data_IF_228349420999
#
_entry.id   IF_228349420999
#
_cell.length_a   1.000
_cell.length_b   1.000
_cell.length_c   1.000
_cell.angle_alpha   90.00
_cell.angle_beta   90.00
_cell.angle_gamma   90.00
#
_symmetry.space_group_name_H-M   'P 1'
#
loop_
_entity.id
_entity.type
_entity.pdbx_description
1 polymer ?
#
# COMPACT_ATOMS: atom_id res chain seq x y z
N UNK A 1 -17.06 -2.68 1.50
CA UNK A 1 -17.24 -4.21 1.76
C UNK A 1 -18.57 -4.14 2.81
N UNK A 2 -19.97 -4.18 2.58
CA UNK A 2 -20.80 -3.63 3.84
C UNK A 2 -20.79 -4.27 5.13
N UNK A 3 -20.71 -4.25 6.52
CA UNK A 3 -20.61 -5.01 7.36
C UNK A 3 -21.78 -4.31 8.56
N UNK A 4 -23.02 -4.49 8.51
CA UNK A 4 -23.63 -4.07 9.78
C UNK A 4 -24.79 -2.89 8.86
N UNK A 5 -24.49 -2.80 7.68
CA UNK A 5 -25.02 -1.22 7.23
C UNK A 5 -23.76 -0.31 7.03
N UNK A 6 -22.74 -0.55 7.49
CA UNK A 6 -21.32 -0.13 7.76
C UNK A 6 -20.98 -0.10 6.93
N UNK A 7 -20.13 0.85 5.58
CA UNK A 7 -18.95 0.70 4.50
C UNK A 7 -17.79 0.01 5.43
N UNK A 8 -16.99 -0.81 4.94
CA UNK A 8 -15.38 -0.98 4.95
C UNK A 8 -14.59 -0.44 3.98
N UNK A 9 -14.31 0.44 4.49
CA UNK A 9 -13.31 1.06 3.49
C UNK A 9 -11.84 0.49 3.18
N UNK A 10 -11.41 -0.23 2.35
CA UNK A 10 -10.15 -0.74 2.41
C UNK A 10 -9.17 0.21 1.53
N UNK A 11 -7.77 0.83 2.61
CA UNK A 11 -6.79 1.54 2.04
C UNK A 11 -5.65 0.33 1.23
N UNK A 12 -5.22 0.04 0.63
CA UNK A 12 -4.27 -1.18 0.47
C UNK A 12 -3.20 -0.17 -0.89
N UNK A 13 -1.78 -0.59 0.22
CA UNK A 13 -1.06 -0.19 -0.94
C UNK A 13 0.40 -1.66 -1.19
N UNK A 14 0.63 -1.43 -2.04
CA UNK A 14 1.61 -1.86 -2.59
C UNK A 14 3.43 -1.98 -3.40
N UNK A 15 4.06 -2.14 -3.25
CA UNK A 15 5.58 -1.70 -3.83
C UNK A 15 5.97 -2.42 -4.76
N UNK A 16 6.22 -1.93 -6.06
CA UNK A 16 6.89 -2.10 -7.21
C UNK A 16 8.13 -1.67 -7.23
N UNK A 17 8.95 -2.76 -7.47
CA UNK A 17 10.33 -2.26 -8.12
C UNK A 17 10.60 -1.78 -9.01
N UNK A 18 11.58 -0.84 -9.43
CA UNK A 18 11.48 -0.12 -10.78
C UNK A 18 12.04 -1.07 -12.05
N UNK A 19 12.53 -2.17 -11.28
CA UNK A 19 12.72 -3.54 -12.30
C UNK A 19 12.18 -4.51 -12.52
N UNK A 20 10.97 -4.23 -12.24
CA UNK A 20 9.87 -5.46 -12.17
C UNK A 20 10.19 -6.59 -11.54
N UNK A 21 10.87 -6.52 -10.44
CA UNK A 21 11.22 -8.03 -9.78
C UNK A 21 10.22 -8.58 -8.79
N UNK A 22 9.23 -7.46 -8.01
CA UNK A 22 8.01 -7.71 -7.52
C UNK A 22 7.22 -8.49 -7.96
N UNK A 23 7.23 -8.56 -9.19
CA UNK A 23 6.12 -9.14 -10.38
C UNK A 23 6.80 -10.23 -10.74
N UNK A 24 5.98 -11.48 -10.62
CA UNK A 24 6.47 -12.94 -11.13
C UNK A 24 6.34 -12.69 -12.86
N UNK A 25 7.49 -11.65 -13.11
CA UNK A 25 7.56 -11.83 -14.90
C UNK A 25 9.06 -12.70 -15.29
N UNK A 26 9.13 -12.85 -16.44
CA UNK A 26 9.92 -14.21 -16.73
C UNK A 26 11.49 -13.29 -16.81
N UNK A 27 11.60 -13.20 -15.44
CA UNK A 27 13.36 -13.13 -15.17
C UNK A 27 13.75 -14.23 -15.46
N UNK A 28 13.63 -15.41 -15.82
CA UNK A 28 14.22 -16.83 -15.99
C UNK A 28 15.03 -16.69 -17.10
N UNK A 29 16.46 -17.77 -16.92
CA UNK A 29 17.03 -17.86 -18.07
C UNK A 29 17.00 -19.37 -18.13
N UNK A 30 17.42 -19.22 -19.39
CA UNK A 30 17.51 -20.99 -20.09
C UNK A 30 18.72 -21.35 -20.13
N UNK A 31 19.28 -22.31 -20.12
CA UNK A 31 20.40 -23.24 -20.13
C UNK A 31 20.00 -24.47 -20.76
N UNK A 32 21.23 -25.08 -21.35
CA UNK A 32 21.85 -26.23 -21.49
C UNK A 32 22.30 -26.83 -20.55
N UNK A 33 23.34 -26.22 -19.78
CA UNK A 33 24.17 -26.59 -18.96
C UNK A 33 24.33 -25.35 -18.10
N UNK A 34 23.99 -25.40 -16.71
CA UNK A 34 24.05 -24.39 -15.31
C UNK A 34 25.56 -24.09 -14.79
N UNK A 35 26.79 -25.37 -15.36
CA UNK A 35 27.73 -25.11 -14.50
C UNK A 35 28.41 -24.42 -15.83
N UNK A 36 28.14 -24.31 -16.87
CA UNK A 36 29.09 -22.89 -17.82
C UNK A 36 28.24 -21.85 -18.38
N UNK A 37 27.03 -21.61 -17.67
CA UNK A 37 25.84 -20.08 -17.68
C UNK A 37 27.16 -19.05 -17.30
N UNK A 38 27.03 -17.91 -18.00
CA UNK A 38 27.66 -16.93 -17.44
C UNK A 38 27.28 -16.33 -15.92
N UNK A 39 28.08 -15.72 -15.16
CA UNK A 39 27.60 -15.66 -13.92
C UNK A 39 26.93 -14.26 -13.70
N UNK A 40 26.82 -13.00 -14.75
CA UNK A 40 25.96 -12.33 -14.90
C UNK A 40 23.80 -12.53 -15.31
N UNK A 41 24.26 -13.92 -16.18
CA UNK A 41 23.03 -14.37 -16.41
C UNK A 41 22.52 -15.14 -15.39
N UNK A 42 23.42 -15.75 -14.48
CA UNK A 42 22.92 -16.89 -13.72
C UNK A 42 22.48 -15.79 -12.05
N UNK A 43 23.16 -14.41 -12.07
CA UNK A 43 23.22 -13.89 -10.57
C UNK A 43 22.48 -12.84 -11.07
N UNK A 44 21.29 -11.90 -10.39
CA UNK A 44 21.36 -10.50 -10.34
C UNK A 44 22.02 -9.77 -8.96
N UNK A 45 22.24 -8.44 -9.27
CA UNK A 45 22.94 -7.62 -8.74
C UNK A 45 21.57 -6.97 -8.18
N UNK A 46 21.46 -7.63 -7.24
CA UNK A 46 20.29 -6.52 -6.04
C UNK A 46 20.99 -5.13 -5.35
N UNK A 47 19.92 -4.09 -5.75
CA UNK A 47 20.60 -2.86 -4.95
C UNK A 47 20.01 -3.03 -3.75
N UNK A 48 19.98 -2.90 -2.64
CA UNK A 48 19.41 -3.06 -1.25
C UNK A 48 18.41 -1.45 -1.30
N UNK A 49 18.88 -0.32 -1.83
CA UNK A 49 18.59 0.77 -2.04
C UNK A 49 17.65 1.09 -3.51
N UNK A 50 17.32 -0.14 -4.29
CA UNK A 50 16.57 0.56 -5.34
C UNK A 50 15.24 0.87 -5.41
N UNK A 51 14.84 2.26 -5.89
CA UNK A 51 14.01 2.91 -6.02
C UNK A 51 12.94 1.97 -6.40
N UNK A 52 11.38 2.09 -5.85
CA UNK A 52 10.76 1.82 -5.50
C UNK A 52 9.38 2.72 -5.88
N UNK A 53 8.01 2.24 -6.34
CA UNK A 53 6.76 2.49 -6.82
C UNK A 53 5.98 2.39 -5.68
N UNK A 54 5.65 2.95 -4.98
CA UNK A 54 4.29 3.23 -3.76
C UNK A 54 2.88 3.23 -4.29
N UNK A 55 2.39 2.09 -4.83
CA UNK A 55 0.89 2.05 -4.95
C UNK A 55 -0.16 2.13 -4.19
N UNK A 56 -0.97 2.98 -4.03
CA UNK A 56 -1.89 3.38 -2.90
C UNK A 56 -3.60 3.10 -4.00
N UNK A 57 -4.53 2.57 -3.70
CA UNK A 57 -5.76 2.32 -4.18
C UNK A 57 -6.73 2.51 -2.74
N UNK A 58 -7.94 2.88 -3.10
CA UNK A 58 -8.77 2.51 -2.23
C UNK A 58 -10.07 2.25 -2.72
N UNK A 59 -10.59 1.39 -1.34
CA UNK A 59 -11.80 0.42 -2.21
C UNK A 59 -12.75 0.06 -1.23
N UNK A 60 -14.12 1.40 -1.39
CA UNK A 60 -15.00 0.99 -0.60
C UNK A 60 -15.89 0.15 -1.37
N UNK A 61 -17.19 0.03 -0.69
CA UNK A 61 -17.85 -1.41 -1.62
C UNK A 61 -18.68 -0.47 -2.76
N UNK A 62 -18.63 0.54 -2.83
CA UNK A 62 -19.73 1.49 -3.83
C UNK A 62 -18.14 1.69 -5.20
N UNK A 63 -17.09 1.27 -5.19
CA UNK A 63 -16.44 1.17 -6.35
C UNK A 63 -14.38 1.33 -5.84
N UNK A 64 -13.84 1.83 -6.76
CA UNK A 64 -12.47 1.64 -6.56
C UNK A 64 -12.15 3.35 -6.91
N UNK A 65 -11.41 3.86 -5.84
CA UNK A 65 -10.54 5.26 -6.11
C UNK A 65 -9.90 5.03 -7.72
N UNK A 66 -9.43 5.93 -7.88
CA UNK A 66 -8.15 6.16 -8.78
C UNK A 66 -6.99 5.75 -8.06
N UNK A 67 -6.03 5.19 -9.07
CA UNK A 67 -4.56 4.78 -8.04
C UNK A 67 -3.81 5.93 -8.22
N UNK A 68 -3.41 5.55 -6.86
CA UNK A 68 -2.36 7.14 -6.50
C UNK A 68 -0.65 6.44 -6.45
N UNK A 69 -0.18 6.87 -7.06
CA UNK A 69 1.47 6.35 -7.33
C UNK A 69 2.59 7.57 -7.01
N UNK A 70 3.13 6.62 -5.73
CA UNK A 70 4.38 7.83 -5.27
C UNK A 70 5.73 7.10 -5.44
N UNK A 71 6.62 7.58 -6.31
CA UNK A 71 8.02 7.37 -6.13
C UNK A 71 8.56 7.38 -4.87
N UNK A 72 8.86 5.99 -3.72
CA UNK A 72 9.71 5.88 -2.38
C UNK A 72 11.04 5.24 -2.78
N UNK A 73 11.80 6.12 -2.05
CA UNK A 73 13.48 5.53 -2.24
C UNK A 73 13.38 4.72 -0.85
N UNK A 74 12.25 4.18 0.01
CA UNK A 74 12.05 3.74 0.96
C UNK A 74 11.24 3.06 1.49
N UNK A 75 10.99 2.24 2.87
CA UNK A 75 9.88 1.75 3.06
C UNK A 75 9.41 2.73 3.86
N UNK A 76 7.79 2.25 4.07
CA UNK A 76 6.55 3.25 4.71
C UNK A 76 6.71 3.31 6.28
N UNK A 77 6.98 4.85 6.12
CA UNK A 77 7.00 5.26 7.44
C UNK A 77 5.82 5.74 7.77
N UNK A 78 5.33 5.89 9.15
CA UNK A 78 4.20 6.82 9.57
C UNK A 78 4.09 8.01 8.65
N UNK A 79 5.12 8.50 8.80
CA UNK A 79 5.56 10.18 8.16
C UNK A 79 4.86 10.16 6.38
N UNK A 80 5.48 8.76 5.62
CA UNK A 80 5.13 8.69 4.37
C UNK A 80 3.47 8.37 4.30
N UNK A 81 3.05 7.65 5.52
CA UNK A 81 1.86 7.19 5.25
C UNK A 81 0.89 8.05 5.69
N UNK A 82 1.10 9.06 6.12
CA UNK A 82 0.02 10.49 6.39
C UNK A 82 -0.04 11.58 5.65
N UNK A 83 1.18 11.68 4.97
CA UNK A 83 1.55 12.58 4.21
C UNK A 83 0.46 12.22 2.14
N UNK A 84 0.91 11.16 2.37
CA UNK A 84 1.28 10.44 1.25
C UNK A 84 -0.12 9.93 0.97
N UNK A 85 -0.53 9.15 1.89
CA UNK A 85 -1.57 8.01 1.52
C UNK A 85 -2.69 9.15 2.29
N UNK A 86 -2.66 9.30 3.08
CA UNK A 86 -4.35 9.86 4.24
C UNK A 86 -4.50 11.32 3.91
N UNK A 87 -3.52 12.29 4.07
CA UNK A 87 -4.14 13.69 3.33
C UNK A 87 -4.11 13.96 2.58
N UNK A 88 -3.53 13.46 1.61
CA UNK A 88 -3.33 13.33 0.15
C UNK A 88 -4.35 12.72 -0.98
N UNK A 89 -4.79 11.57 -0.23
CA UNK A 89 -5.24 10.21 -1.12
C UNK A 89 -6.63 10.02 -0.27
N UNK A 90 -6.64 8.90 0.68
CA UNK A 90 -7.95 9.18 1.74
C UNK A 90 -8.57 10.14 2.10
N UNK A 91 -8.24 11.45 2.75
CA UNK A 91 -9.33 11.72 3.69
C UNK A 91 -10.29 13.16 1.66
N UNK A 92 -9.18 13.35 0.80
CA UNK A 92 -9.45 13.77 -0.38
C UNK A 92 -10.55 12.84 -0.87
N UNK A 93 -10.76 11.66 -1.07
CA UNK A 93 -11.32 10.33 -1.28
C UNK A 93 -12.85 10.56 -0.39
N UNK A 94 -12.80 10.68 0.94
CA UNK A 94 -13.71 10.26 1.91
C UNK A 94 -14.81 11.59 1.92
N UNK A 95 -14.17 12.45 1.29
CA UNK A 95 -14.78 13.90 1.59
C UNK A 95 -15.56 13.98 0.51
N UNK A 96 -14.82 13.60 -0.80
CA UNK A 96 -15.94 13.47 -2.23
C UNK A 96 -17.18 12.54 -2.24
N UNK A 97 -16.60 11.48 -1.67
CA UNK A 97 -17.92 10.36 -2.56
C UNK A 97 -18.01 9.56 -0.72
N UNK A 98 -17.62 10.02 0.26
CA UNK A 98 -18.13 9.03 2.20
C UNK A 98 -18.18 10.28 2.76
N UNK A 99 -18.70 11.47 2.64
CA UNK A 99 -18.88 12.60 3.53
C UNK A 99 -20.02 12.43 4.47
N UNK A 100 -21.03 11.50 4.42
CA UNK A 100 -21.64 11.01 4.72
C UNK A 100 -22.55 9.72 5.14
N UNK A 101 -21.30 9.08 4.54
CA UNK A 101 -21.72 7.71 4.94
C UNK A 101 -21.48 7.13 5.98
N UNK A 102 -21.89 5.94 6.89
CA UNK A 102 -21.35 5.19 8.09
C UNK A 102 -20.40 4.59 7.28
N UNK A 103 -18.87 4.50 7.75
CA UNK A 103 -17.74 3.88 7.18
C UNK A 103 -16.66 3.31 8.47
N UNK A 104 -16.24 2.24 8.16
CA UNK A 104 -15.05 1.83 9.07
C UNK A 104 -13.39 1.88 8.53
N UNK A 105 -12.80 2.32 8.56
CA UNK A 105 -11.30 2.34 7.84
C UNK A 105 -10.66 1.02 8.11
N UNK A 106 -10.17 0.16 7.20
CA UNK A 106 -9.80 -1.27 7.53
C UNK A 106 -8.01 -0.93 5.97
N UNK A 107 -6.68 -0.81 7.24
CA UNK A 107 -5.74 -0.49 6.17
C UNK A 107 -4.46 -2.28 6.51
N UNK A 108 -4.13 -2.17 5.91
CA UNK A 108 -2.72 -2.85 6.09
C UNK A 108 -2.54 -3.39 7.50
N UNK A 109 -1.98 -4.31 7.98
CA UNK A 109 -1.63 -4.49 9.43
C UNK A 109 0.09 -4.36 9.66
N UNK A 110 0.41 -3.14 8.87
CA UNK A 110 1.79 -2.37 8.42
C UNK A 110 1.81 -1.40 9.94
N UNK A 111 2.83 -2.07 11.27
CA UNK A 111 3.00 -1.53 12.08
C UNK A 111 2.89 0.46 12.05
N UNK A 112 3.62 0.77 11.09
CA UNK A 112 3.56 2.38 10.73
C UNK A 112 2.08 2.66 10.48
N UNK A 113 0.93 2.07 10.43
CA UNK A 113 -0.24 2.57 10.23
C UNK A 113 -1.25 2.51 11.75
N UNK A 114 -0.71 2.36 12.62
CA UNK A 114 -1.04 1.77 14.03
C UNK A 114 -0.19 1.97 15.30
N UNK A 115 0.52 3.50 14.77
CA UNK A 115 1.87 4.50 15.04
C UNK A 115 0.60 5.75 15.91
N UNK A 116 1.24 6.04 17.00
CA UNK A 116 0.33 7.14 18.16
C UNK A 116 0.00 8.65 16.72
N UNK A 117 0.39 8.78 16.35
CA UNK A 117 0.69 9.90 15.02
C UNK A 117 -0.34 9.75 14.16
N UNK A 118 -0.47 8.52 13.91
CA UNK A 118 -1.44 8.43 12.44
C UNK A 118 -2.81 8.27 13.46
N UNK A 119 -3.08 7.40 14.53
CA UNK A 119 -4.57 6.80 15.25
C UNK A 119 -4.77 8.37 15.87
N UNK A 120 -4.08 9.26 16.04
CA UNK A 120 -4.41 10.53 16.69
C UNK A 120 -4.86 11.72 15.83
N UNK A 121 -4.22 11.22 14.42
CA UNK A 121 -4.93 12.35 13.04
C UNK A 121 -6.41 11.54 12.52
N UNK A 122 -5.97 10.37 12.47
CA UNK A 122 -7.38 9.85 12.30
C UNK A 122 -9.13 10.23 13.19
N UNK A 123 -7.94 10.21 14.32
CA UNK A 123 -9.53 10.33 15.44
C UNK A 123 -9.75 11.80 14.94
N UNK A 124 -8.70 13.06 14.84
CA UNK A 124 -9.22 14.04 15.21
C UNK A 124 -9.45 14.56 13.71
N UNK A 125 -9.92 13.46 12.20
CA UNK A 125 -10.47 13.63 11.36
C UNK A 125 -11.91 12.97 11.90
N UNK A 126 -12.33 12.41 12.92
CA UNK A 126 -13.60 11.52 13.06
C UNK A 126 -13.44 10.16 12.49
N UNK A 127 -11.87 9.65 11.79
CA UNK A 127 -11.93 8.56 11.22
C UNK A 127 -12.02 7.20 11.76
N UNK A 128 -13.05 6.23 11.82
CA UNK A 128 -12.57 5.08 12.76
C UNK A 128 -12.52 4.13 11.89
N UNK A 129 -11.09 3.54 12.88
CA UNK A 129 -10.48 2.07 12.48
C UNK A 129 -10.41 0.80 12.52
N UNK A 130 -10.21 0.04 12.29
CA UNK A 130 -10.13 -1.60 12.51
C UNK A 130 -8.79 -1.74 13.52
N UNK A 131 -9.19 -1.65 14.78
CA UNK A 131 -7.91 -2.48 15.51
C UNK A 131 -6.89 -3.38 14.98
N UNK A 132 -5.84 -2.84 15.19
CA UNK A 132 -4.62 -3.77 14.48
C UNK A 132 -4.69 -5.43 15.17
N UNK A 133 -5.57 -5.65 16.44
CA UNK A 133 -6.15 -7.52 16.24
C UNK A 133 -7.11 -7.50 15.55
N UNK A 134 -8.09 -7.14 15.52
CA UNK A 134 -9.65 -7.50 14.59
C UNK A 134 -9.34 -7.48 13.34
N UNK A 135 -8.17 -6.80 13.14
CA UNK A 135 -7.82 -7.00 10.97
C UNK A 135 -7.36 -8.54 10.51
N UNK A 136 -8.24 -9.14 10.05
CA UNK A 136 -7.71 -10.57 9.71
C UNK A 136 -6.53 -10.54 8.63
#
# INVERSE_FOLDING_TARGET
MILNDCDIILDYEKYFGSSGDNVQCDQRYYTTNPLTTPFHVKYKKENEFSSKLLVLMIMPSKGVSDIYVHKSEQVITSDIYLNECINKTLLLFIEEHHKNDDYILSPDKASAYYTGIVLDQLKEKSITIVSKLNNP
#
